data_IF_940018679063
#
_entry.id   IF_940018679063
#
_cell.length_a   1.000
_cell.length_b   1.000
_cell.length_c   1.000
_cell.angle_alpha   90.00
_cell.angle_beta   90.00
_cell.angle_gamma   90.00
#
_symmetry.space_group_name_H-M   'P 1'
#
loop_
_entity.id
_entity.type
_entity.pdbx_description
1 polymer ?
#
# COMPACT_ATOMS: atom_id res chain seq x y z
N UNK A 1 4.30 14.58 -10.07
CA UNK A 1 5.19 14.02 -9.26
C UNK A 1 5.58 14.91 -7.85
N UNK A 2 5.73 14.86 -6.24
CA UNK A 2 5.86 15.11 -5.68
C UNK A 2 7.27 15.23 -5.54
N UNK A 3 7.94 16.36 -5.22
CA UNK A 3 8.90 16.23 -5.13
C UNK A 3 9.68 15.90 -3.59
N UNK A 4 11.09 15.57 -2.90
CA UNK A 4 11.35 14.71 -2.10
C UNK A 4 11.01 15.87 -0.89
N UNK A 5 11.19 16.76 -1.25
CA UNK A 5 11.37 18.30 -0.11
C UNK A 5 9.87 18.49 0.37
N UNK A 6 8.81 18.07 -0.32
CA UNK A 6 7.17 17.75 -0.10
C UNK A 6 7.04 16.98 0.07
N UNK A 7 7.83 15.90 -0.13
CA UNK A 7 7.17 14.48 0.53
C UNK A 7 7.57 14.23 1.60
N UNK A 8 9.16 14.76 2.13
CA UNK A 8 9.33 14.46 3.40
C UNK A 8 8.51 15.53 4.39
N UNK A 9 8.10 16.57 4.18
CA UNK A 9 6.97 17.53 5.12
C UNK A 9 5.96 17.05 4.97
N UNK A 10 4.83 16.36 4.00
CA UNK A 10 3.89 15.96 4.58
C UNK A 10 4.14 14.14 4.95
N UNK A 11 5.08 13.38 5.14
CA UNK A 11 5.17 12.59 6.19
C UNK A 11 5.24 13.25 7.72
N UNK A 12 6.27 14.55 7.73
CA UNK A 12 6.64 14.94 8.81
C UNK A 12 5.20 15.10 9.86
N UNK A 13 3.72 15.42 8.83
CA UNK A 13 2.45 16.02 9.35
C UNK A 13 1.74 15.29 9.42
N UNK A 14 2.19 14.11 8.65
CA UNK A 14 0.89 12.67 8.77
C UNK A 14 0.92 12.40 10.34
N UNK A 15 -0.12 12.35 10.83
CA UNK A 15 -0.64 11.54 11.96
C UNK A 15 -0.92 10.04 12.19
N UNK A 16 -1.41 9.30 10.95
CA UNK A 16 -1.70 8.09 10.93
C UNK A 16 -0.55 7.41 9.82
N UNK A 17 -0.05 6.26 10.01
CA UNK A 17 0.47 5.16 9.17
C UNK A 17 -0.87 4.27 8.53
N UNK A 18 -0.73 3.26 7.35
CA UNK A 18 -1.42 2.20 6.66
C UNK A 18 -0.26 1.27 7.10
N UNK A 19 -1.12 -0.12 7.83
CA UNK A 19 0.02 -0.98 7.50
C UNK A 19 -0.30 -1.95 6.41
N UNK A 20 -1.32 -1.35 5.40
CA UNK A 20 -1.67 -2.12 4.18
C UNK A 20 -2.39 -3.50 4.60
N UNK A 21 -3.14 -3.53 6.10
CA UNK A 21 -4.28 -4.59 6.59
C UNK A 21 -5.71 -4.22 5.70
N UNK A 22 -5.39 -5.19 5.12
CA UNK A 22 -7.48 -4.74 4.36
C UNK A 22 -8.18 -6.00 4.76
N UNK A 23 -9.17 -5.71 5.23
CA UNK A 23 -10.76 -6.48 4.69
C UNK A 23 -11.33 -6.10 3.60
N UNK A 24 -11.70 -6.82 2.73
CA UNK A 24 -12.60 -6.23 1.24
C UNK A 24 -13.49 -7.43 1.25
N UNK A 25 -14.81 -6.92 1.04
CA UNK A 25 -16.11 -7.32 0.83
C UNK A 25 -16.19 -7.67 -0.59
N UNK A 26 -16.06 -8.90 -0.65
CA UNK A 26 -16.28 -9.31 -2.59
C UNK A 26 -17.44 -9.24 -2.60
N UNK A 27 -18.55 -8.85 -2.47
CA UNK A 27 -20.25 -9.05 -2.63
C UNK A 27 -20.81 -8.18 -2.01
N UNK A 28 -21.91 -7.70 -3.07
CA UNK A 28 -22.89 -6.67 -2.46
C UNK A 28 -23.48 -7.15 -1.48
N UNK A 29 -24.83 -6.47 -0.75
CA UNK A 29 -25.81 -6.36 -0.32
C UNK A 29 -26.39 -7.38 -0.60
N UNK A 30 -26.92 -7.70 -1.94
CA UNK A 30 -27.47 -9.10 -2.55
C UNK A 30 -26.74 -10.17 -2.43
N UNK A 31 -25.51 -10.40 -2.12
CA UNK A 31 -24.96 -11.47 -2.51
C UNK A 31 -24.38 -11.79 -3.52
N UNK A 32 -24.39 -10.37 -4.54
CA UNK A 32 -23.93 -10.83 -5.86
C UNK A 32 -22.08 -10.05 -6.01
N UNK A 33 -21.26 -10.73 -6.73
CA UNK A 33 -19.59 -10.56 -6.56
C UNK A 33 -19.90 -9.10 -7.40
N UNK A 34 -18.53 -8.06 -6.47
CA UNK A 34 -18.29 -6.58 -7.32
C UNK A 34 -17.10 -7.72 -8.60
N UNK A 35 -16.79 -6.87 -9.35
CA UNK A 35 -16.40 -6.93 -10.78
C UNK A 35 -15.28 -6.01 -10.51
N UNK A 36 -14.69 -5.56 -9.67
CA UNK A 36 -13.30 -5.13 -8.41
C UNK A 36 -11.99 -4.31 -9.83
N UNK A 37 -12.09 -5.33 -11.01
CA UNK A 37 -10.82 -5.07 -12.27
C UNK A 37 -11.81 -3.58 -13.04
N UNK A 38 -12.70 -3.68 -12.91
CA UNK A 38 -13.63 -2.76 -13.85
C UNK A 38 -13.03 -1.84 -13.06
N UNK A 39 -12.80 -0.64 -11.96
CA UNK A 39 -12.37 -0.23 -10.85
C UNK A 39 -11.25 0.02 -10.96
N UNK A 40 -10.30 -0.53 -11.69
CA UNK A 40 -8.40 -0.26 -11.70
C UNK A 40 -8.76 0.58 -13.08
N UNK A 41 -7.72 1.94 -12.30
CA UNK A 41 -7.41 2.82 -13.32
C UNK A 41 -6.34 2.57 -13.48
N UNK A 42 -5.91 2.55 -15.28
CA UNK A 42 -5.27 2.50 -16.23
C UNK A 42 -4.20 3.20 -16.61
N UNK A 43 -4.19 4.51 -16.50
CA UNK A 43 -3.58 5.74 -16.52
C UNK A 43 -2.92 6.00 -15.62
N UNK A 44 -2.64 5.21 -14.27
CA UNK A 44 -2.03 5.68 -13.58
C UNK A 44 -0.61 4.37 -13.40
N UNK A 45 0.18 4.88 -12.68
CA UNK A 45 1.56 3.99 -12.44
C UNK A 45 2.47 4.99 -11.57
N UNK A 46 3.32 4.20 -11.60
CA UNK A 46 5.23 4.99 -11.67
C UNK A 46 6.10 3.93 -12.14
N UNK A 47 7.26 4.95 -12.08
CA UNK A 47 8.75 4.48 -12.41
C UNK A 47 9.35 4.73 -11.61
N UNK A 48 9.63 3.45 -10.95
CA UNK A 48 10.47 3.08 -9.64
C UNK A 48 12.37 3.18 -10.24
N UNK A 49 13.16 3.44 -9.82
CA UNK A 49 14.48 3.10 -10.10
C UNK A 49 14.76 1.32 -8.92
N UNK A 50 15.42 1.08 -9.81
CA UNK A 50 15.78 -0.57 -9.22
C UNK A 50 16.97 -0.98 -9.49
N UNK A 51 17.96 -2.06 -9.09
CA UNK A 51 18.88 -2.48 -9.59
C UNK A 51 18.85 -4.20 -9.38
N UNK A 52 19.36 -4.59 -10.55
CA UNK A 52 19.13 -5.87 -11.18
C UNK A 52 20.82 -6.31 -11.21
N UNK A 53 20.89 -7.19 -10.89
CA UNK A 53 22.45 -7.69 -10.71
C UNK A 53 23.83 -6.72 -11.40
N UNK A 54 23.39 -5.95 -10.37
CA UNK A 54 24.69 -4.89 -9.84
C UNK A 54 23.91 -3.56 -11.07
N UNK A 55 23.18 -3.79 -12.09
CA UNK A 55 22.91 -2.58 -12.88
C UNK A 55 21.72 -1.94 -12.72
N UNK A 56 21.50 -0.62 -12.87
CA UNK A 56 20.46 0.25 -12.28
C UNK A 56 19.28 0.31 -13.38
N UNK A 57 18.32 -0.17 -13.26
CA UNK A 57 17.07 -0.22 -14.22
C UNK A 57 16.07 0.86 -13.75
N UNK A 58 15.38 1.53 -14.96
CA UNK A 58 13.74 1.72 -14.78
C UNK A 58 12.48 0.73 -14.46
N UNK A 59 11.92 0.58 -13.80
CA UNK A 59 10.90 -0.57 -14.07
C UNK A 59 9.37 0.68 -14.26
N UNK A 60 8.60 0.21 -15.01
CA UNK A 60 7.39 0.60 -14.69
C UNK A 60 6.32 0.04 -13.61
N UNK A 61 5.96 0.54 -12.78
CA UNK A 61 4.94 -0.34 -11.74
C UNK A 61 3.92 0.23 -12.75
N UNK A 62 2.92 -1.10 -13.32
CA UNK A 62 1.55 -0.97 -13.19
C UNK A 62 1.05 -0.82 -11.82
N UNK A 63 -0.79 0.07 -12.11
CA UNK A 63 -1.26 0.11 -11.10
C UNK A 63 -1.15 -0.86 -10.24
N UNK A 64 -0.91 -0.55 -8.59
CA UNK A 64 -0.91 -0.98 -7.49
C UNK A 64 -1.97 -1.34 -6.38
N UNK A 65 -1.90 -1.56 -5.68
CA UNK A 65 -3.00 -0.93 -4.49
C UNK A 65 -3.10 0.22 -4.17
N UNK A 66 -2.27 1.34 -3.79
CA UNK A 66 -2.41 2.47 -3.92
C UNK A 66 -2.59 3.86 -4.36
N UNK A 67 -1.91 3.23 -5.98
CA UNK A 67 -1.91 3.88 -7.20
C UNK A 67 -2.25 3.78 -7.78
N UNK A 68 -3.62 2.99 -8.13
CA UNK A 68 -4.75 3.08 -9.04
C UNK A 68 -5.85 1.44 -9.27
N UNK A 69 -5.12 0.66 -8.17
CA UNK A 69 -5.66 -0.79 -8.55
C UNK A 69 -6.81 -1.02 -7.76
N UNK A 70 -7.30 -0.06 -6.71
CA UNK A 70 -8.63 0.34 -6.11
C UNK A 70 -9.05 1.87 -6.25
N UNK A 71 -8.63 2.01 -7.52
CA UNK A 71 -9.49 3.81 -7.37
C UNK A 71 -10.73 3.92 -7.24
N UNK A 72 -11.60 3.54 -7.28
CA UNK A 72 -12.88 3.74 -7.21
C UNK A 72 -13.13 2.98 -5.97
N UNK A 73 -12.83 2.27 -5.63
CA UNK A 73 -13.31 1.19 -4.21
C UNK A 73 -13.85 2.62 -2.95
N UNK A 74 -15.22 1.59 -2.61
CA UNK A 74 -15.66 2.35 -1.48
C UNK A 74 -14.50 1.86 -0.03
N UNK A 75 -14.10 2.82 0.00
CA UNK A 75 -12.70 2.65 1.20
C UNK A 75 -12.96 3.36 2.37
N UNK A 76 -12.83 2.81 4.06
CA UNK A 76 -13.67 2.95 4.87
C UNK A 76 -11.97 3.01 6.09
N UNK A 77 -11.32 3.69 6.31
CA UNK A 77 -10.41 3.90 7.39
C UNK A 77 -10.73 3.37 8.78
N UNK A 78 -10.04 2.44 9.79
CA UNK A 78 -10.17 2.31 10.54
C UNK A 78 -8.82 2.02 11.12
N UNK A 79 -9.15 3.07 12.52
CA UNK A 79 -7.95 3.46 13.51
C UNK A 79 -7.77 1.88 14.46
N UNK A 80 -6.87 1.42 14.95
CA UNK A 80 -6.36 0.14 15.28
C UNK A 80 -5.65 0.55 16.58
N UNK A 81 -5.82 -0.14 17.22
CA UNK A 81 -4.73 -0.44 18.39
C UNK A 81 -3.23 -0.74 17.90
N UNK A 82 -1.78 -0.45 18.44
CA UNK A 82 -0.54 -0.64 17.95
C UNK A 82 -0.47 -1.48 17.81
N UNK A 83 -0.66 -2.73 18.61
CA UNK A 83 -0.41 -3.88 19.09
C UNK A 83 -1.07 -4.59 18.13
N UNK A 84 -1.78 -4.78 17.33
CA UNK A 84 -2.43 -5.24 16.06
C UNK A 84 -1.55 -5.56 14.78
N UNK A 85 -0.18 -4.74 15.02
CA UNK A 85 1.17 -4.34 13.96
C UNK A 85 2.01 -4.69 14.16
N UNK A 86 2.69 -5.34 14.12
CA UNK A 86 4.16 -6.49 14.30
C UNK A 86 4.87 -6.47 12.91
N UNK A 87 5.70 -5.05 12.23
CA UNK A 87 6.34 -4.87 11.62
C UNK A 87 7.77 -5.99 11.26
N UNK A 88 8.04 -6.54 10.59
CA UNK A 88 9.55 -7.44 10.54
C UNK A 88 10.36 -6.32 9.16
N UNK A 89 10.94 -5.74 10.03
CA UNK A 89 12.27 -5.09 8.77
C UNK A 89 13.67 -5.29 9.13
N UNK A 90 14.19 -5.38 10.06
CA UNK A 90 15.18 -6.15 10.14
C UNK A 90 15.20 -7.59 10.14
N UNK A 91 16.34 -8.17 9.94
CA UNK A 91 16.53 -9.79 10.36
C UNK A 91 16.61 -9.78 12.32
N UNK A 92 16.80 -8.82 12.93
CA UNK A 92 16.77 -8.41 14.25
C UNK A 92 15.21 -8.59 15.15
N UNK A 93 14.30 -7.83 13.96
CA UNK A 93 12.85 -7.50 14.34
C UNK A 93 12.28 -9.27 14.29
N UNK A 94 12.72 -10.32 13.56
CA UNK A 94 12.46 -11.79 14.75
C UNK A 94 12.33 -12.19 15.83
N UNK A 95 13.48 -11.86 16.59
CA UNK A 95 13.98 -11.79 17.75
C UNK A 95 13.00 -11.26 18.83
N UNK A 96 11.97 -10.27 18.50
CA UNK A 96 10.45 -10.06 19.53
C UNK A 96 9.97 -11.03 19.66
N UNK A 97 9.55 -11.09 21.22
CA UNK A 97 8.77 -11.92 21.44
C UNK A 97 7.19 -12.11 20.74
N UNK A 98 6.87 -11.19 20.03
CA UNK A 98 6.00 -10.93 19.15
C UNK A 98 5.71 -12.26 18.45
N UNK A 99 7.11 -12.49 17.66
CA UNK A 99 7.72 -13.13 16.64
C UNK A 99 8.17 -14.52 16.43
N UNK A 100 8.23 -14.87 18.19
CA UNK A 100 8.71 -16.33 18.34
C UNK A 100 8.04 -17.18 18.56
#
# INVERSE_FOLDING_TARGET
QIDEKTAAHLADKATHFNPVDLVCAIKNRKGEKFELLSFVDKDTGFISSKSSSGRPLKALELPGLWNGAMSDWNTIFVEVPINTFNPVKTVNDLLRDEHQ
#
